data_IF_125957009913
#
_entry.id   IF_125957009913
#
_cell.length_a   1.000
_cell.length_b   1.000
_cell.length_c   1.000
_cell.angle_alpha   90.00
_cell.angle_beta   90.00
_cell.angle_gamma   90.00
#
_symmetry.space_group_name_H-M   'P 1'
#
loop_
_entity.id
_entity.type
_entity.pdbx_description
1 polymer ?
#
# COMPACT_ATOMS: atom_id res chain seq x y z
N UNK A 1 -11.61 -12.72 -12.47
CA UNK A 1 -11.57 -12.98 -10.89
C UNK A 1 -10.59 -11.28 -10.16
N UNK A 2 -11.62 -10.30 -9.95
CA UNK A 2 -10.75 -9.19 -9.21
C UNK A 2 -10.74 -9.85 -7.85
N UNK A 3 -9.01 -9.18 -7.46
CA UNK A 3 -8.98 -10.04 -5.67
C UNK A 3 -8.57 -8.62 -5.33
N UNK A 4 -8.94 -7.79 -4.07
CA UNK A 4 -8.39 -6.15 -3.83
C UNK A 4 -8.25 -6.47 -2.77
N UNK A 5 -7.01 -5.76 -1.82
CA UNK A 5 -7.03 -6.15 -0.54
C UNK A 5 -6.94 -4.61 -0.30
N UNK A 6 -7.92 -5.08 1.66
CA UNK A 6 -8.06 -3.77 2.11
C UNK A 6 -6.88 -2.77 2.24
N UNK A 7 -7.13 -1.63 2.74
CA UNK A 7 -6.02 -0.84 3.81
C UNK A 7 -6.37 -0.41 4.84
N UNK A 8 -5.45 -0.01 5.46
CA UNK A 8 -5.53 0.35 6.93
C UNK A 8 -4.19 0.25 7.80
N UNK A 9 -3.32 1.49 6.98
CA UNK A 9 -1.84 1.71 7.35
C UNK A 9 -1.17 0.06 8.32
N UNK A 10 -0.42 0.32 9.12
CA UNK A 10 0.46 -0.26 10.08
C UNK A 10 0.90 -0.42 11.12
N UNK A 11 1.07 -1.66 11.96
CA UNK A 11 2.06 -1.18 13.17
C UNK A 11 3.42 -1.38 13.12
N UNK A 12 4.50 -0.71 14.04
CA UNK A 12 5.81 -0.92 13.73
C UNK A 12 6.75 -0.90 15.23
N UNK A 13 5.70 -1.23 16.34
CA UNK A 13 6.21 -1.17 17.84
C UNK A 13 5.48 -2.46 18.37
N UNK A 14 5.58 -3.14 19.44
CA UNK A 14 4.62 -4.04 20.58
C UNK A 14 3.48 -3.10 20.93
N UNK A 15 3.31 -1.73 21.26
CA UNK A 15 2.69 -0.86 21.87
C UNK A 15 1.41 -0.81 20.84
N UNK A 16 2.07 0.06 19.68
CA UNK A 16 1.29 -0.16 18.36
C UNK A 16 0.80 -1.21 17.82
N UNK A 17 0.84 -2.41 17.62
CA UNK A 17 0.77 -3.56 17.31
C UNK A 17 -0.70 -4.18 18.67
N UNK A 18 0.00 -3.91 19.54
CA UNK A 18 -1.27 -4.27 20.79
C UNK A 18 -2.42 -3.37 20.37
N UNK A 19 -2.56 -1.82 20.20
CA UNK A 19 -3.48 -1.17 20.50
C UNK A 19 -4.22 -1.84 18.96
N UNK A 20 -3.65 -1.64 17.68
CA UNK A 20 -3.91 -1.98 16.36
C UNK A 20 -4.63 -3.79 16.66
N UNK A 21 -4.38 -4.45 17.62
CA UNK A 21 -4.76 -5.61 17.72
C UNK A 21 -6.32 -5.76 18.54
N UNK A 22 -6.69 -4.46 19.31
CA UNK A 22 -8.10 -4.33 19.73
C UNK A 22 -8.61 -3.77 18.98
N UNK A 23 -8.64 -3.55 17.44
CA UNK A 23 -9.47 -2.78 16.66
C UNK A 23 -9.55 -4.38 15.42
N UNK A 24 -10.72 -3.51 14.40
CA UNK A 24 -10.99 -4.38 13.04
C UNK A 24 -10.09 -4.40 12.32
N UNK A 25 -8.58 -3.77 12.39
CA UNK A 25 -7.53 -3.57 11.67
C UNK A 25 -6.61 -4.66 12.21
N UNK A 26 -6.87 -5.27 13.28
CA UNK A 26 -5.81 -6.69 14.17
C UNK A 26 -6.79 -7.82 14.58
N UNK A 27 -8.17 -8.06 14.30
CA UNK A 27 -9.14 -8.61 15.17
C UNK A 27 -10.26 -8.65 13.76
N UNK A 28 -10.38 -9.96 13.58
CA UNK A 28 -11.85 -10.32 12.55
C UNK A 28 -12.97 -10.31 13.65
N UNK A 29 -12.82 -10.11 14.71
CA UNK A 29 -13.78 -10.19 16.11
C UNK A 29 -14.40 -8.88 15.84
N UNK A 30 -13.92 -7.84 15.35
CA UNK A 30 -14.30 -6.08 15.26
C UNK A 30 -14.86 -5.95 13.59
N UNK A 31 -14.96 -6.83 13.16
CA UNK A 31 -15.39 -6.60 11.35
C UNK A 31 -16.71 -6.55 11.21
N UNK A 32 -17.17 -5.76 10.48
CA UNK A 32 -18.37 -6.21 9.92
C UNK A 32 -18.25 -7.57 9.23
N UNK A 33 -19.71 -8.14 8.78
CA UNK A 33 -20.14 -9.57 8.81
C UNK A 33 -19.99 -9.18 6.88
N UNK A 34 -20.45 -8.50 6.46
CA UNK A 34 -20.80 -7.70 5.40
C UNK A 34 -20.14 -6.47 4.78
N UNK A 35 -19.82 -6.52 3.72
CA UNK A 35 -19.35 -5.48 2.88
C UNK A 35 -19.75 -5.00 1.49
N UNK A 36 -19.64 -3.64 1.64
CA UNK A 36 -20.40 -3.41 0.80
C UNK A 36 -19.27 -2.71 -0.81
N UNK A 37 -19.54 -3.57 -2.29
CA UNK A 37 -18.91 -3.64 -3.08
C UNK A 37 -19.20 -2.24 -3.88
N UNK A 38 -18.77 -0.90 -4.14
CA UNK A 38 -18.78 -0.09 -4.73
C UNK A 38 -17.36 0.35 -6.06
N UNK A 39 -17.62 1.22 -6.39
CA UNK A 39 -16.75 1.84 -7.26
C UNK A 39 -16.56 0.16 -8.20
N UNK A 40 -15.28 0.47 -8.55
CA UNK A 40 -14.71 -1.09 -9.67
C UNK A 40 -15.24 -2.30 -9.53
N UNK A 41 -15.38 -2.65 -7.81
CA UNK A 41 -16.46 -4.03 -7.56
C UNK A 41 -17.73 -3.88 -7.64
N UNK A 42 -18.42 -2.69 -7.91
CA UNK A 42 -19.78 -2.47 -7.99
C UNK A 42 -20.26 -3.51 -9.36
N UNK A 43 -21.41 -4.31 -9.03
CA UNK A 43 -21.46 -5.18 -10.30
C UNK A 43 -22.75 -4.48 -11.09
N UNK A 44 -22.75 -3.25 -10.92
CA UNK A 44 -23.64 -2.14 -11.79
C UNK A 44 -22.21 -1.51 -12.37
N UNK A 45 -22.42 -1.81 -14.28
CA UNK A 45 -22.43 -1.32 -14.98
C UNK A 45 -21.79 0.23 -15.95
N UNK A 46 -23.01 1.07 -15.04
CA UNK A 46 -22.69 2.50 -14.81
C UNK A 46 -21.49 3.16 -13.83
N UNK A 47 -21.07 1.96 -12.79
CA UNK A 47 -19.79 2.38 -12.05
C UNK A 47 -18.66 1.44 -12.33
N UNK A 48 -19.54 0.58 -13.21
CA UNK A 48 -17.76 -0.62 -13.57
C UNK A 48 -18.05 -0.86 -14.50
N UNK A 49 -17.80 -0.50 -15.82
CA UNK A 49 -18.35 -0.41 -17.17
C UNK A 49 -17.46 -1.50 -17.96
N UNK A 50 -16.17 -1.76 -16.92
CA UNK A 50 -15.21 -2.88 -17.25
C UNK A 50 -15.50 -4.57 -16.45
N UNK A 51 -15.74 -4.28 -15.30
CA UNK A 51 -14.99 -5.24 -14.79
C UNK A 51 -16.68 -5.65 -13.79
N UNK A 52 -17.91 -5.25 -14.00
CA UNK A 52 -19.18 -5.30 -13.26
C UNK A 52 -19.95 -6.82 -13.17
N UNK A 53 -19.00 -7.68 -13.78
CA UNK A 53 -19.92 -9.15 -13.78
C UNK A 53 -18.29 -10.18 -13.79
N UNK A 54 -16.96 -9.77 -13.41
CA UNK A 54 -16.22 -10.81 -12.77
C UNK A 54 -16.85 -10.80 -11.62
N UNK A 55 -16.14 -12.18 -11.20
CA UNK A 55 -15.95 -12.51 -9.84
C UNK A 55 -14.96 -11.38 -9.02
N UNK A 56 -15.61 -11.29 -7.83
CA UNK A 56 -14.97 -10.36 -6.79
C UNK A 56 -14.83 -10.70 -5.58
N UNK A 57 -13.48 -10.79 -4.89
CA UNK A 57 -13.12 -10.98 -3.46
C UNK A 57 -12.55 -9.58 -2.93
N UNK A 58 -12.60 -9.15 -1.87
CA UNK A 58 -12.18 -8.55 -0.80
C UNK A 58 -11.55 -8.95 -0.02
N UNK A 59 -10.17 -8.98 0.02
CA UNK A 59 -8.94 -9.54 1.11
C UNK A 59 -9.40 -8.23 2.08
N UNK A 60 -9.93 -8.73 3.91
CA UNK A 60 -10.02 -7.84 4.71
C UNK A 60 -8.52 -7.88 5.58
N UNK A 61 -7.73 -6.88 6.15
CA UNK A 61 -6.52 -6.34 6.17
C UNK A 61 -6.68 -6.06 7.66
N UNK A 62 -5.86 -7.25 8.40
CA UNK A 62 -5.59 -7.40 9.80
C UNK A 62 -4.27 -7.83 10.20
N UNK A 63 -3.28 -8.00 9.27
CA UNK A 63 -2.27 -8.67 10.34
C UNK A 63 -1.69 -7.18 10.35
N UNK A 64 -1.05 -6.24 9.98
CA UNK A 64 -0.74 -5.19 10.40
C UNK A 64 0.63 -5.01 9.61
N UNK A 65 0.96 -5.82 8.48
CA UNK A 65 2.14 -5.29 7.51
C UNK A 65 2.53 -5.84 6.12
N UNK A 66 0.87 -5.22 5.96
CA UNK A 66 0.59 -5.78 3.92
C UNK A 66 0.81 -6.98 3.99
N UNK A 67 -0.15 -8.28 4.29
CA UNK A 67 0.35 -9.61 4.35
C UNK A 67 1.40 -9.89 4.05
N UNK A 68 2.26 -9.30 4.57
CA UNK A 68 3.71 -9.65 4.70
C UNK A 68 4.42 -10.75 6.00
N UNK A 69 3.59 -10.30 6.93
CA UNK A 69 4.15 -10.93 8.66
C UNK A 69 4.32 -12.34 8.29
N UNK A 70 5.49 -12.83 9.01
CA UNK A 70 5.46 -14.24 9.72
C UNK A 70 6.35 -14.46 10.94
N UNK A 71 5.92 -13.76 12.50
CA UNK A 71 6.70 -13.95 12.94
C UNK A 71 5.73 -13.93 14.72
N UNK A 72 6.04 -14.65 16.18
CA UNK A 72 5.63 -14.26 17.21
C UNK A 72 6.54 -13.49 17.66
N UNK A 73 5.59 -12.61 18.59
CA UNK A 73 6.04 -12.02 19.87
C UNK A 73 5.81 -12.55 20.91
N UNK A 74 6.87 -12.62 21.82
CA UNK A 74 6.02 -12.93 23.51
C UNK A 74 7.10 -12.56 24.59
N UNK A 75 6.69 -11.82 25.32
CA UNK A 75 7.77 -11.18 26.07
C UNK A 75 7.24 -12.00 27.81
N UNK A 76 6.43 -13.29 27.68
CA UNK A 76 5.38 -13.90 28.88
C UNK A 76 4.37 -12.55 29.04
N UNK A 77 4.19 -11.79 28.82
CA UNK A 77 2.79 -10.70 29.24
C UNK A 77 2.37 -10.18 27.76
N UNK A 78 2.83 -10.53 26.84
CA UNK A 78 2.07 -10.19 25.90
C UNK A 78 2.38 -11.16 24.86
N UNK A 79 1.26 -11.38 23.85
CA UNK A 79 1.49 -12.58 22.86
C UNK A 79 1.12 -11.67 21.65
N UNK A 80 1.73 -11.61 20.39
CA UNK A 80 1.19 -11.13 19.26
C UNK A 80 1.95 -12.06 18.21
N UNK A 81 0.74 -12.66 17.31
CA UNK A 81 0.47 -12.92 16.11
C UNK A 81 0.77 -12.69 14.57
N UNK A 82 1.96 -12.22 14.47
CA UNK A 82 2.47 -11.51 12.86
C UNK A 82 2.10 -12.67 12.04
N UNK A 83 0.57 -12.89 11.42
CA UNK A 83 0.66 -13.83 10.09
C UNK A 83 0.05 -13.33 8.83
N UNK A 84 0.41 -12.18 8.76
CA UNK A 84 0.02 -11.90 7.58
C UNK A 84 0.72 -12.57 5.74
N UNK A 85 1.46 -13.44 6.20
CA UNK A 85 1.85 -13.87 4.77
C UNK A 85 0.96 -15.20 4.93
N UNK A 86 0.89 -16.31 6.03
CA UNK A 86 0.35 -17.09 6.45
C UNK A 86 -1.54 -17.39 5.79
N UNK A 87 -1.89 -16.08 6.56
CA UNK A 87 -3.21 -15.44 5.97
C UNK A 87 -3.62 -15.48 4.63
N UNK A 88 -2.32 -14.57 3.68
CA UNK A 88 -2.77 -14.30 2.14
C UNK A 88 -2.26 -15.66 1.62
N UNK A 89 -1.66 -16.63 1.78
CA UNK A 89 -1.90 -18.42 1.38
C UNK A 89 -3.09 -18.89 1.63
N UNK A 90 -3.57 -18.86 2.75
CA UNK A 90 -4.68 -19.48 3.04
C UNK A 90 -5.82 -19.18 2.53
N UNK A 91 -6.10 -17.65 2.14
CA UNK A 91 -7.00 -17.35 1.20
C UNK A 91 -6.82 -17.64 -0.26
N UNK A 92 -5.81 -17.66 -0.73
CA UNK A 92 -5.51 -17.55 -2.06
C UNK A 92 -5.97 -18.98 -2.33
N UNK A 93 -5.01 -20.41 -1.61
CA UNK A 93 -5.72 -21.92 -1.49
C UNK A 93 -7.03 -21.96 -1.24
N UNK A 94 -7.58 -21.12 -0.42
CA UNK A 94 -9.30 -21.24 -0.41
C UNK A 94 -9.83 -20.15 -1.71
N UNK A 95 -9.81 -19.56 -2.65
CA UNK A 95 -10.21 -19.37 -3.65
C UNK A 95 -9.70 -19.98 -5.12
N UNK A 96 -8.47 -21.14 -4.97
CA UNK A 96 -8.27 -21.53 -6.10
C UNK A 96 -9.33 -22.39 -6.46
N UNK A 97 -9.56 -23.49 -5.56
CA UNK A 97 -11.29 -24.57 -6.08
C UNK A 97 -12.11 -23.60 -6.42
N UNK A 98 -12.35 -22.43 -5.62
CA UNK A 98 -13.83 -21.51 -6.10
C UNK A 98 -13.67 -20.62 -7.19
N UNK A 99 -12.89 -21.06 -8.54
CA UNK A 99 -12.53 -20.46 -9.45
C UNK A 99 -11.43 -19.75 -10.08
N UNK A 100 -10.62 -19.42 -8.86
CA UNK A 100 -9.13 -18.71 -8.99
C UNK A 100 -8.37 -19.44 -9.79
N UNK A 101 -8.60 -20.73 -9.56
CA UNK A 101 -7.48 -22.03 -10.12
C UNK A 101 -7.70 -22.01 -11.65
N UNK A 102 -8.90 -21.53 -12.20
CA UNK A 102 -9.62 -21.77 -13.63
C UNK A 102 -9.35 -20.35 -14.05
N UNK A 103 -9.20 -19.52 -13.46
CA UNK A 103 -9.54 -17.74 -14.40
C UNK A 103 -8.27 -17.60 -15.14
N UNK A 104 -8.98 -17.10 -16.21
CA UNK A 104 -8.03 -16.66 -17.69
C UNK A 104 -7.66 -15.11 -17.54
N UNK A 105 -8.76 -14.44 -16.53
CA UNK A 105 -7.81 -13.13 -16.38
C UNK A 105 -8.58 -12.92 -15.24
N UNK A 106 -7.11 -12.42 -14.36
CA UNK A 106 -7.19 -11.73 -12.99
C UNK A 106 -6.90 -10.51 -13.02
N UNK A 107 -7.13 -9.64 -11.55
CA UNK A 107 -6.56 -8.47 -11.32
C UNK A 107 -6.21 -8.66 -9.68
N UNK A 108 -5.32 -8.29 -9.25
CA UNK A 108 -4.70 -8.01 -8.50
C UNK A 108 -4.48 -6.88 -7.84
N UNK A 109 -5.45 -5.85 -7.05
CA UNK A 109 -5.42 -4.76 -6.62
C UNK A 109 -5.32 -4.61 -4.74
N UNK A 110 -5.54 -2.98 -4.90
CA UNK A 110 -5.35 -2.54 -3.44
C UNK A 110 -5.28 -1.15 -3.16
N UNK A 111 -5.74 -0.61 -1.83
CA UNK A 111 -5.57 0.63 -1.28
C UNK A 111 -4.74 0.46 -0.14
N UNK A 112 -3.78 1.87 -0.34
CA UNK A 112 -3.13 1.92 0.90
C UNK A 112 -2.19 1.27 1.18
N UNK A 113 -2.42 0.41 2.60
CA UNK A 113 -1.46 -0.39 3.06
C UNK A 113 -1.76 -1.89 2.11
N UNK A 114 -2.86 -1.94 1.67
CA UNK A 114 -3.63 -2.90 0.87
C UNK A 114 -2.56 -2.85 -0.97
N UNK A 115 -2.59 -1.29 -1.35
CA UNK A 115 -1.97 -1.23 -2.31
C UNK A 115 -0.16 -1.14 -2.27
N UNK A 116 0.02 -1.12 -1.29
CA UNK A 116 1.53 -1.65 -0.69
C UNK A 116 1.75 -2.89 -0.79
N UNK A 117 0.65 -3.90 -0.48
CA UNK A 117 0.36 -5.38 -0.35
C UNK A 117 0.60 -5.56 -1.41
N UNK A 118 -0.14 -5.47 -2.94
CA UNK A 118 0.52 -5.49 -4.50
C UNK A 118 1.36 -5.68 -4.60
N UNK A 119 2.44 -4.61 -4.39
CA UNK A 119 4.51 -4.68 -4.76
C UNK A 119 4.81 -5.75 -3.76
N UNK A 120 4.23 -6.57 -2.90
CA UNK A 120 4.75 -7.46 -2.33
C UNK A 120 4.73 -8.93 -2.95
N UNK A 121 3.13 -9.09 -2.94
CA UNK A 121 2.09 -10.21 -3.38
C UNK A 121 2.12 -10.45 -4.87
N UNK A 122 2.43 -9.30 -5.98
CA UNK A 122 1.88 -9.55 -7.05
C UNK A 122 2.88 -10.78 -7.95
N UNK A 123 3.52 -10.88 -8.16
CA UNK A 123 4.15 -12.35 -8.91
C UNK A 123 3.72 -13.41 -7.96
N UNK A 124 3.88 -13.50 -6.53
CA UNK A 124 3.47 -14.84 -5.72
C UNK A 124 2.02 -15.15 -6.47
N UNK A 125 0.96 -13.95 -6.71
CA UNK A 125 -0.48 -14.31 -6.68
C UNK A 125 -0.50 -14.33 -8.22
N UNK A 126 0.22 -13.92 -9.08
CA UNK A 126 0.62 -14.95 -10.99
C UNK A 126 1.02 -16.32 -10.46
N UNK A 127 1.66 -16.35 -9.70
CA UNK A 127 2.66 -18.13 -9.59
C UNK A 127 1.50 -19.40 -9.40
N UNK A 128 0.46 -18.40 -8.59
CA UNK A 128 -0.58 -19.40 -8.58
C UNK A 128 -1.91 -19.87 -9.28
N UNK A 129 -1.88 -19.00 -10.81
CA UNK A 129 -3.01 -19.02 -11.72
C UNK A 129 -2.52 -20.08 -13.50
N UNK A 130 -2.91 -20.29 -13.79
CA UNK A 130 -2.77 -20.77 -15.07
C UNK A 130 -1.83 -20.37 -16.00
N UNK A 131 -0.68 -20.83 -16.82
CA UNK A 131 0.28 -20.29 -17.10
C UNK A 131 0.02 -19.34 -18.46
N UNK A 132 -1.32 -19.96 -19.01
CA UNK A 132 -2.48 -18.93 -19.98
C UNK A 132 -3.12 -17.71 -19.56
N UNK A 133 -3.20 -17.77 -17.84
CA UNK A 133 -4.13 -16.34 -17.50
C UNK A 133 -3.71 -15.14 -18.26
N UNK A 134 -4.10 -14.16 -18.17
CA UNK A 134 -3.80 -13.28 -18.07
C UNK A 134 -4.13 -12.15 -16.65
N UNK A 135 -2.57 -11.91 -15.91
CA UNK A 135 -3.18 -11.29 -14.55
C UNK A 135 -1.95 -10.13 -14.70
N UNK A 136 -2.85 -9.11 -13.64
CA UNK A 136 -2.07 -7.65 -14.01
C UNK A 136 -2.67 -6.91 -12.77
N UNK A 137 -1.68 -6.28 -11.71
CA UNK A 137 -2.02 -5.81 -10.50
C UNK A 137 -2.15 -4.46 -10.33
N UNK A 138 -2.40 -4.05 -9.55
CA UNK A 138 -3.17 -2.52 -9.34
C UNK A 138 -2.96 -2.01 -8.19
N UNK A 139 -1.72 -1.13 -7.76
CA UNK A 139 -1.60 -1.15 -6.62
C UNK A 139 -2.17 1.24 -6.33
N UNK A 140 -3.36 0.88 -5.64
CA UNK A 140 -3.81 2.23 -5.52
C UNK A 140 -3.90 3.48 -4.20
N UNK A 141 -3.08 4.40 -4.27
CA UNK A 141 -2.92 5.11 -2.98
C UNK A 141 -1.44 4.22 -2.10
N UNK A 142 -0.55 3.53 -2.89
CA UNK A 142 -0.12 2.68 -2.13
C UNK A 142 2.05 2.55 -2.44
N UNK A 143 1.95 3.82 -3.41
CA UNK A 143 3.56 4.22 -3.13
C UNK A 143 4.07 5.18 -2.88
N UNK A 144 4.14 4.99 -1.61
CA UNK A 144 5.19 5.35 -0.26
C UNK A 144 6.37 5.66 -0.68
N UNK A 145 6.85 6.56 -0.62
CA UNK A 145 8.37 6.99 -0.74
C UNK A 145 9.18 7.28 0.28
N UNK A 146 10.57 6.60 0.20
CA UNK A 146 11.59 6.87 1.23
C UNK A 146 12.40 7.95 1.00
N UNK A 147 11.10 8.78 1.99
CA UNK A 147 11.89 10.79 1.72
C UNK A 147 12.27 10.85 2.62
N UNK A 148 12.92 12.25 3.02
CA UNK A 148 13.24 12.59 4.27
C UNK A 148 11.98 13.11 4.84
N UNK A 149 11.68 13.41 5.70
CA UNK A 149 10.68 14.67 6.73
C UNK A 149 10.99 15.89 6.44
N UNK A 150 10.36 16.88 6.78
CA UNK A 150 10.47 18.28 6.81
C UNK A 150 11.96 18.88 8.15
N UNK A 151 12.23 17.94 8.98
CA UNK A 151 13.30 17.90 9.94
C UNK A 151 14.25 17.18 9.04
N UNK A 152 14.64 16.09 7.97
CA UNK A 152 15.68 15.88 7.26
C UNK A 152 15.70 14.56 8.03
N UNK A 153 14.68 14.21 8.70
CA UNK A 153 15.14 12.89 9.22
C UNK A 153 14.08 11.61 8.43
N UNK A 154 15.19 10.26 8.53
CA UNK A 154 14.27 9.17 7.67
C UNK A 154 12.96 8.26 8.21
N UNK A 155 12.24 9.31 8.77
CA UNK A 155 11.36 8.55 9.72
C UNK A 155 10.66 7.50 9.33
N UNK A 156 9.89 7.32 7.90
CA UNK A 156 9.13 6.57 7.57
C UNK A 156 10.24 5.32 7.00
N UNK A 157 11.36 5.33 6.83
CA UNK A 157 12.44 4.51 6.75
C UNK A 157 12.35 3.44 8.03
N UNK A 158 12.81 4.52 8.96
CA UNK A 158 12.53 3.70 10.39
C UNK A 158 11.64 3.18 10.78
N UNK A 159 9.95 3.35 10.47
CA UNK A 159 9.47 2.50 10.85
C UNK A 159 9.34 1.41 9.86
N UNK A 160 9.25 1.61 8.80
CA UNK A 160 9.26 0.53 8.13
C UNK A 160 10.40 -0.53 8.74
N UNK A 161 11.68 -0.45 8.92
CA UNK A 161 12.60 -0.91 9.74
C UNK A 161 12.09 -1.42 10.60
N UNK A 162 11.59 -1.04 12.40
CA UNK A 162 11.01 -1.67 13.13
C UNK A 162 10.03 -2.43 12.38
N UNK A 163 9.01 -2.12 11.47
CA UNK A 163 7.65 -3.15 10.94
C UNK A 163 8.42 -4.89 10.43
N UNK A 164 9.24 -4.51 9.57
CA UNK A 164 9.87 -5.44 9.01
C UNK A 164 10.69 -6.86 9.75
N UNK A 165 11.51 -6.26 10.80
CA UNK A 165 12.09 -7.03 11.75
C UNK A 165 11.16 -7.43 12.86
N UNK A 166 10.31 -6.57 13.00
CA UNK A 166 9.38 -6.82 14.16
C UNK A 166 8.26 -7.92 14.29
N UNK A 167 7.76 -7.98 12.76
CA UNK A 167 6.63 -8.88 11.75
C UNK A 167 7.38 -10.07 11.36
N UNK A 168 8.44 -10.26 10.99
CA UNK A 168 9.46 -10.87 10.50
C UNK A 168 9.39 -10.92 9.05
N UNK A 169 8.98 -10.09 8.23
CA UNK A 169 8.55 -9.57 6.82
C UNK A 169 9.88 -9.75 6.07
N UNK A 170 11.00 -9.82 6.54
CA UNK A 170 12.13 -9.74 5.69
C UNK A 170 12.20 -11.30 4.29
N UNK A 171 11.97 -12.40 5.34
CA UNK A 171 11.37 -13.55 4.61
C UNK A 171 10.70 -13.83 3.05
N UNK A 172 10.23 -12.92 3.21
CA UNK A 172 8.45 -13.21 2.56
C UNK A 172 8.61 -11.59 1.30
N UNK A 173 9.81 -11.02 1.46
CA UNK A 173 10.20 -10.11 0.46
C UNK A 173 10.97 -10.63 -0.73
N UNK A 174 10.87 -9.71 -1.77
CA UNK A 174 11.60 -10.25 -3.07
C UNK A 174 12.80 -10.13 -3.11
N UNK A 175 13.92 -11.58 -2.67
CA UNK A 175 15.05 -11.77 -2.74
C UNK A 175 16.11 -11.10 -3.54
N UNK A 176 15.85 -10.49 -4.83
CA UNK A 176 16.54 -9.83 -5.49
C UNK A 176 16.47 -8.40 -5.00
N UNK A 177 15.53 -7.92 -4.33
CA UNK A 177 15.69 -6.94 -3.88
C UNK A 177 16.42 -6.57 -2.16
N UNK A 178 16.28 -7.66 -1.52
CA UNK A 178 16.67 -7.99 0.07
C UNK A 178 18.14 -8.59 -0.15
N UNK A 179 18.76 -8.97 -0.79
CA UNK A 179 20.53 -8.92 -1.54
C UNK A 179 21.24 -7.81 -0.93
N UNK A 180 20.74 -6.56 -1.15
CA UNK A 180 21.46 -5.39 -0.93
C UNK A 180 21.62 -5.19 0.32
N UNK A 181 21.16 -6.12 1.06
CA UNK A 181 21.64 -5.90 2.79
C UNK A 181 20.69 -5.18 3.70
N UNK A 182 19.53 -4.43 3.00
CA UNK A 182 18.38 -3.56 3.55
C UNK A 182 17.23 -4.04 3.15
N UNK A 183 16.96 -4.86 3.72
CA UNK A 183 15.64 -5.59 3.62
C UNK A 183 14.00 -4.38 4.13
N UNK A 184 14.27 -3.59 4.64
CA UNK A 184 13.43 -2.77 4.93
C UNK A 184 13.18 -1.69 3.79
N UNK A 185 13.71 -1.26 2.52
CA UNK A 185 14.22 -0.59 1.59
C UNK A 185 13.05 -1.61 0.67
N UNK A 186 13.01 -2.71 0.80
CA UNK A 186 11.98 -3.85 0.00
C UNK A 186 10.80 -3.05 0.21
N UNK A 187 10.25 -2.63 1.29
CA UNK A 187 8.90 -2.63 1.48
C UNK A 187 8.27 -1.60 0.99
N UNK A 188 9.26 -0.39 0.57
CA UNK A 188 9.18 0.67 -0.25
C UNK A 188 8.75 0.54 -1.79
N UNK A 189 7.83 0.46 -2.66
CA UNK A 189 7.66 0.81 -3.97
C UNK A 189 8.70 1.21 -4.82
N UNK A 190 9.10 1.73 -4.56
CA UNK A 190 10.73 2.37 -4.82
C UNK A 190 11.99 1.56 -5.42
N UNK A 191 11.96 0.68 -4.18
CA UNK A 191 12.78 -0.39 -4.90
C UNK A 191 12.47 -1.77 -4.56
N UNK A 192 11.45 -2.42 -4.57
CA UNK A 192 11.17 -3.60 -5.32
C UNK A 192 10.49 -3.84 -6.49
N UNK A 193 9.15 -2.59 -7.12
CA UNK A 193 9.10 -2.30 -8.58
C UNK A 193 10.59 -2.64 -9.41
N UNK A 194 11.44 -2.32 -9.62
CA UNK A 194 12.07 -3.14 -10.19
C UNK A 194 12.14 -4.50 -10.56
N UNK A 195 11.86 -5.28 -9.71
CA UNK A 195 12.29 -6.97 -9.37
C UNK A 195 10.74 -7.84 -9.54
N UNK A 196 9.59 -6.38 -10.04
CA UNK A 196 8.16 -6.96 -10.28
C UNK A 196 8.24 -7.34 -11.48
N UNK A 197 7.81 -8.45 -12.27
CA UNK A 197 7.38 -9.30 -13.66
C UNK A 197 6.11 -9.35 -14.10
N UNK A 198 5.07 -9.30 -13.10
CA UNK A 198 3.84 -9.23 -13.99
C UNK A 198 3.64 -7.54 -13.83
N UNK A 199 3.02 -7.68 -15.59
CA UNK A 199 2.16 -6.54 -15.77
C UNK A 199 1.50 -5.21 -14.67
N UNK A 200 1.60 -4.72 -14.21
CA UNK A 200 1.66 -3.43 -12.92
C UNK A 200 0.76 -1.52 -13.12
N UNK A 201 -0.14 -1.48 -12.84
CA UNK A 201 -0.98 -0.11 -13.10
C UNK A 201 -0.69 0.35 -11.72
N UNK A 202 0.00 1.51 -11.30
CA UNK A 202 0.37 2.49 -10.66
C UNK A 202 -0.68 3.43 -10.38
N UNK A 203 -1.96 3.97 -9.47
CA UNK A 203 -2.76 4.90 -9.34
C UNK A 203 -2.54 5.41 -7.85
N UNK A 204 -1.83 6.65 -7.77
CA UNK A 204 -1.43 7.26 -6.80
C UNK A 204 -1.33 9.06 -6.76
N UNK A 205 -1.79 9.70 -6.04
CA UNK A 205 -1.92 10.97 -6.33
C UNK A 205 -0.40 11.67 -5.79
N UNK A 206 -0.27 12.97 -6.73
CA UNK A 206 1.51 13.44 -6.08
C UNK A 206 1.22 13.91 -5.26
N UNK A 207 0.23 14.15 -4.47
CA UNK A 207 0.70 14.52 -2.87
C UNK A 207 -0.74 13.53 -2.05
N UNK A 208 -0.22 12.45 -1.82
CA UNK A 208 -0.70 11.56 -0.63
C UNK A 208 -1.25 12.09 0.53
N UNK A 209 -2.09 11.97 0.56
CA UNK A 209 -2.64 12.75 2.22
C UNK A 209 -1.71 11.46 3.32
N UNK A 210 -1.35 10.11 3.12
CA UNK A 210 -0.65 9.60 4.29
C UNK A 210 0.55 9.76 4.19
N UNK A 211 1.39 10.16 3.00
CA UNK A 211 2.67 10.28 2.96
C UNK A 211 2.65 11.72 3.33
N UNK A 212 1.59 12.89 3.14
CA UNK A 212 2.14 14.18 3.71
C UNK A 212 1.91 13.92 5.05
N UNK A 213 0.98 13.53 5.74
CA UNK A 213 0.89 13.80 6.95
C UNK A 213 1.64 12.91 8.28
N UNK A 214 2.06 11.51 7.63
CA UNK A 214 2.76 10.74 8.20
C UNK A 214 4.03 10.70 8.19
N UNK A 215 4.57 10.49 7.04
CA UNK A 215 6.00 10.69 6.20
C UNK A 215 6.98 12.03 5.72
N UNK A 216 6.15 12.83 5.53
CA UNK A 216 6.13 14.34 5.22
C UNK A 216 6.84 15.55 6.36
N UNK A 217 5.47 15.17 6.89
CA UNK A 217 5.19 16.40 7.86
C UNK A 217 4.57 15.01 9.44
N UNK A 218 5.22 14.32 9.74
CA UNK A 218 5.07 13.56 11.22
C UNK A 218 5.12 14.69 12.34
N UNK A 219 4.04 14.05 13.41
CA UNK A 219 4.02 15.01 14.71
C UNK A 219 4.99 15.23 14.89
N UNK A 220 6.01 14.48 15.10
CA UNK A 220 7.67 14.34 15.63
C UNK A 220 8.03 15.59 14.76
N UNK A 221 8.18 15.69 14.00
CA UNK A 221 8.74 16.89 12.76
C UNK A 221 8.20 18.13 12.71
N UNK A 222 7.24 18.62 13.17
CA UNK A 222 6.12 19.79 13.14
C UNK A 222 5.02 19.75 15.04
N UNK A 223 6.26 20.21 15.78
CA UNK A 223 5.86 19.86 17.23
C UNK A 223 5.00 20.89 17.87
N UNK A 224 5.01 22.24 16.61
CA UNK A 224 4.32 23.48 17.12
C UNK A 224 3.13 23.53 15.75
N UNK A 225 3.01 22.74 14.85
CA UNK A 225 1.59 22.59 14.35
C UNK A 225 1.90 23.58 13.30
N UNK A 226 3.09 24.34 12.85
CA UNK A 226 2.80 24.99 11.53
C UNK A 226 2.18 24.55 10.44
N UNK A 227 2.54 23.19 10.00
CA UNK A 227 1.83 22.52 9.14
C UNK A 227 -0.04 21.88 9.07
N UNK A 228 -0.68 22.69 10.34
CA UNK A 228 -1.88 21.95 10.50
C UNK A 228 -2.81 22.21 9.46
N UNK A 229 -2.68 24.02 9.05
CA UNK A 229 -3.55 24.12 8.44
C UNK A 229 -3.35 23.72 6.76
N UNK A 230 -2.05 23.56 6.57
CA UNK A 230 -1.64 22.97 5.02
C UNK A 230 -1.97 21.68 5.23
N UNK A 231 -1.56 20.84 5.98
CA UNK A 231 -2.59 19.40 6.44
C UNK A 231 -3.77 19.43 6.14
N UNK A 232 -4.46 20.37 6.11
CA UNK A 232 -6.47 19.91 6.01
C UNK A 232 -6.16 20.78 4.48
N UNK A 233 -5.69 21.72 4.32
CA UNK A 233 -6.22 21.91 3.10
C UNK A 233 -4.83 22.59 2.07
N UNK A 234 -4.44 21.57 0.91
CA UNK A 234 -3.69 22.61 0.35
C UNK A 234 -3.45 23.87 0.25
N UNK A 235 -4.68 24.66 -0.26
CA UNK A 235 -4.91 25.57 -0.31
C UNK A 235 -4.32 26.85 0.97
N UNK A 236 -4.16 26.01 2.33
CA UNK A 236 -4.12 26.96 3.14
C UNK A 236 -2.75 26.96 3.37
N UNK A 237 -1.59 26.09 2.37
CA UNK A 237 -0.27 26.38 2.97
C UNK A 237 0.09 27.80 2.34
N UNK A 238 1.70 27.79 3.41
CA UNK A 238 2.40 29.07 2.69
C UNK A 238 2.90 28.60 1.61
N UNK A 239 3.24 30.31 1.04
CA UNK A 239 4.60 29.85 -0.10
C UNK A 239 5.57 29.17 0.29
N UNK A 240 6.65 29.32 1.52
CA UNK A 240 7.50 28.09 1.79
C UNK A 240 7.25 26.91 2.04
N UNK A 241 5.94 26.30 2.87
CA UNK A 241 5.04 25.27 2.97
C UNK A 241 5.07 24.99 1.14
N UNK A 242 4.36 25.48 0.34
CA UNK A 242 4.07 25.03 -0.74
C UNK A 242 5.80 24.71 -2.02
N UNK A 243 6.66 25.61 -1.60
CA UNK A 243 8.08 25.28 -2.12
C UNK A 243 8.78 24.03 -1.50
N UNK A 244 8.52 23.95 -0.20
CA UNK A 244 9.08 22.88 0.71
C UNK A 244 8.23 21.15 -0.31
N UNK A 245 6.78 21.45 -0.46
CA UNK A 245 6.37 20.49 -1.08
C UNK A 245 6.72 20.19 -3.08
N UNK A 246 6.84 21.15 -3.54
CA UNK A 246 7.86 21.02 -4.62
C UNK A 246 8.96 20.74 -5.13
N UNK A 247 9.53 21.10 -3.71
CA UNK A 247 11.19 20.98 -3.42
C UNK A 247 11.57 18.85 -3.07
N UNK A 248 10.60 18.66 -2.86
CA UNK A 248 10.31 17.15 -1.99
C UNK A 248 10.30 16.31 -3.79
N UNK A 249 10.79 15.19 -4.00
CA UNK A 249 10.38 14.08 -4.94
C UNK A 249 8.99 13.81 -4.46
N UNK A 250 8.00 13.69 -5.74
CA UNK A 250 6.30 14.10 -5.92
C UNK A 250 6.94 11.96 -5.57
N UNK A 251 5.59 11.34 -5.65
CA UNK A 251 5.31 10.22 -6.14
C UNK A 251 4.97 9.99 -8.03
N UNK A 252 4.54 10.92 -8.33
CA UNK A 252 4.60 10.95 -9.53
C UNK A 252 6.49 11.16 -10.08
N UNK A 253 7.32 11.97 -9.57
CA UNK A 253 8.34 12.29 -10.44
C UNK A 253 9.12 10.62 -10.01
N UNK A 254 8.73 9.74 -8.84
CA UNK A 254 9.50 8.99 -8.70
C UNK A 254 9.03 7.82 -9.46
N UNK A 255 7.79 7.76 -9.58
CA UNK A 255 7.38 6.72 -10.65
C UNK A 255 7.97 7.00 -12.11
N UNK A 256 8.07 8.37 -12.48
CA UNK A 256 8.63 9.34 -13.51
C UNK A 256 9.95 8.34 -14.04
N UNK A 257 10.69 8.72 -13.09
CA UNK A 257 12.56 8.23 -13.37
C UNK A 257 12.07 6.36 -13.36
N UNK A 258 11.64 6.08 -12.55
CA UNK A 258 11.62 4.54 -12.72
C UNK A 258 11.03 4.04 -14.06
N UNK A 259 9.70 4.35 -14.52
CA UNK A 259 9.19 4.05 -16.22
C UNK A 259 10.34 4.65 -17.07
N UNK A 260 11.05 5.62 -16.80
CA UNK A 260 11.77 6.22 -18.44
C UNK A 260 12.66 4.88 -18.50
N UNK A 261 12.93 3.52 -18.07
CA UNK A 261 13.84 2.86 -18.11
C UNK A 261 12.77 1.42 -18.66
N UNK A 262 11.45 1.56 -18.78
CA UNK A 262 10.47 0.22 -19.11
C UNK A 262 9.66 1.37 -20.23
N UNK A 263 9.14 0.39 -20.89
CA UNK A 263 7.90 0.69 -22.10
C UNK A 263 6.36 0.64 -21.66
N UNK A 264 5.40 1.40 -21.75
CA UNK A 264 3.84 1.67 -22.00
C UNK A 264 3.31 2.87 -20.79
N UNK A 265 2.33 3.84 -21.47
CA UNK A 265 1.30 4.81 -21.24
C UNK A 265 1.45 5.50 -20.08
N UNK A 266 1.73 6.79 -19.50
CA UNK A 266 1.99 7.52 -18.91
C UNK A 266 1.24 8.56 -18.71
N UNK A 267 0.39 9.07 -17.59
CA UNK A 267 -0.22 10.35 -17.05
C UNK A 267 0.37 10.55 -15.86
N UNK A 268 0.92 11.58 -15.84
CA UNK A 268 1.35 12.19 -14.68
C UNK A 268 1.03 13.71 -14.58
N UNK A 269 0.34 14.26 -13.34
CA UNK A 269 -0.41 15.32 -13.47
C UNK A 269 0.91 16.65 -13.40
N UNK A 270 0.33 17.96 -13.08
CA UNK A 270 1.37 18.95 -12.98
C UNK A 270 1.66 19.49 -11.79
N UNK A 271 2.68 20.12 -11.73
CA UNK A 271 2.84 20.83 -10.35
C UNK A 271 1.79 21.53 -9.33
N UNK A 272 1.37 21.10 -8.54
CA UNK A 272 0.39 21.99 -7.78
C UNK A 272 0.66 23.13 -7.55
N UNK A 273 -0.10 24.21 -7.90
CA UNK A 273 -1.63 24.30 -7.93
C UNK A 273 -1.92 24.28 -9.38
N UNK A 274 -2.02 23.10 -10.30
CA UNK A 274 -2.47 23.55 -11.31
C UNK A 274 -4.26 22.46 -11.56
N UNK A 275 -4.19 21.45 -11.26
CA UNK A 275 -5.46 20.51 -11.51
C UNK A 275 -6.78 21.29 -11.04
N UNK A 276 -7.79 21.38 -11.48
CA UNK A 276 -8.91 21.79 -11.44
C UNK A 276 -9.88 21.11 -11.61
N UNK A 277 -9.55 20.10 -11.83
CA UNK A 277 -10.61 18.56 -11.69
C UNK A 277 -10.29 18.03 -10.17
N UNK A 278 -9.46 18.04 -9.50
CA UNK A 278 -8.57 18.02 -8.48
C UNK A 278 -9.92 17.92 -6.97
N UNK A 279 -10.50 17.56 -6.36
CA UNK A 279 -11.40 17.54 -4.94
C UNK A 279 -10.42 17.88 -3.62
N UNK A 280 -10.90 19.12 -3.25
CA UNK A 280 -10.16 20.07 -2.23
C UNK A 280 -10.92 19.14 -0.98
N UNK A 281 -11.10 17.90 -0.84
CA UNK A 281 -11.51 17.44 0.35
C UNK A 281 -11.06 16.11 0.85
N UNK A 282 -9.47 16.61 1.81
CA UNK A 282 -8.88 15.88 2.42
C UNK A 282 -9.85 14.80 3.43
N UNK A 283 -10.37 13.91 2.85
CA UNK A 283 -11.38 12.95 4.10
C UNK A 283 -10.72 11.67 4.33
#
# INVERSE_FOLDING_TARGET
>A
MHVIIQGGGWCNDVKSCLDRASTRHGSTLHMSKVEVFSGILSNNASFNPDFYNWNRVKLRYCDGASFAGDAVFDNGTSLLYFRGQRIWKAIIHDLLPKGLGQARKALLSGCSAGGLATFVHCDDFTSYLPANASVKCLSDAGFFLDARDIAMNHSMRYFYKSLVYLQGVEKNLNKNCTSSGYPELCFFPQYVLPYIKTPYFILNTAYDVYQFHHILVPPAADPHGHWYHCKLSPKDCNAVQIATLQGHLTIAQAVGDWYFSRRISKEIDCAYPCDSSCHNQLS
#
